data_IF_159461730793
#
_entry.id   IF_159461730793
#
_cell.length_a   1.000
_cell.length_b   1.000
_cell.length_c   1.000
_cell.angle_alpha   90.00
_cell.angle_beta   90.00
_cell.angle_gamma   90.00
#
_symmetry.space_group_name_H-M   'P 1'
#
loop_
_entity.id
_entity.type
_entity.pdbx_description
1 polymer ?
#
# COMPACT_ATOMS: atom_id res chain seq x y z
N UNK A 1 -13.28 -39.75 -7.17
CA UNK A 1 -12.88 -38.85 -7.31
C UNK A 1 -13.64 -37.36 -6.88
N UNK A 2 -14.07 -37.46 -7.98
CA UNK A 2 -14.83 -36.18 -8.10
C UNK A 2 -15.48 -35.46 -6.67
N UNK A 3 -16.06 -36.33 -6.06
CA UNK A 3 -16.69 -36.60 -4.79
C UNK A 3 -16.04 -35.70 -3.99
N UNK A 4 -14.72 -34.74 -3.78
CA UNK A 4 -14.45 -34.33 -2.84
C UNK A 4 -14.76 -32.85 -3.01
N UNK A 5 -15.32 -32.48 -4.20
CA UNK A 5 -15.93 -30.99 -4.23
C UNK A 5 -17.01 -31.08 -3.11
N UNK A 6 -17.74 -31.68 -2.54
CA UNK A 6 -19.02 -31.61 -1.67
C UNK A 6 -18.52 -31.34 -0.53
N UNK A 7 -17.40 -31.44 0.09
CA UNK A 7 -17.22 -30.37 1.18
C UNK A 7 -17.51 -29.02 1.21
N UNK A 8 -16.64 -28.96 -0.08
CA UNK A 8 -17.01 -26.85 -0.21
C UNK A 8 -18.18 -26.47 0.44
N UNK A 9 -19.07 -27.41 -0.63
CA UNK A 9 -20.16 -26.82 -0.46
C UNK A 9 -21.00 -26.81 0.81
N UNK A 10 -20.82 -27.73 1.53
CA UNK A 10 -21.37 -28.16 3.38
C UNK A 10 -20.72 -26.43 4.02
N UNK A 11 -19.46 -26.41 3.37
CA UNK A 11 -18.30 -25.66 4.27
C UNK A 11 -19.21 -23.84 4.08
N UNK A 12 -19.91 -23.58 3.29
CA UNK A 12 -20.99 -21.93 2.78
C UNK A 12 -21.84 -22.84 3.89
N UNK A 13 -22.75 -23.40 3.71
CA UNK A 13 -24.10 -23.46 4.39
C UNK A 13 -23.48 -23.16 6.07
N UNK A 14 -22.65 -23.64 6.73
CA UNK A 14 -22.81 -23.89 7.80
C UNK A 14 -22.21 -22.72 8.16
N UNK A 15 -21.41 -21.42 7.99
CA UNK A 15 -20.80 -20.35 8.70
C UNK A 15 -21.73 -19.44 8.43
N UNK A 16 -23.10 -19.51 7.26
CA UNK A 16 -23.90 -18.54 7.28
C UNK A 16 -24.13 -17.28 8.05
N UNK A 17 -24.63 -17.59 9.50
CA UNK A 17 -25.02 -16.82 10.53
C UNK A 17 -24.05 -15.83 11.29
N UNK A 18 -23.20 -16.62 11.30
CA UNK A 18 -21.75 -16.00 12.07
C UNK A 18 -20.79 -15.02 11.02
N UNK A 19 -21.04 -15.94 9.83
CA UNK A 19 -20.21 -15.00 8.64
C UNK A 19 -20.12 -13.31 8.89
N UNK A 20 -21.93 -13.03 8.76
CA UNK A 20 -22.06 -11.75 8.10
C UNK A 20 -21.39 -10.99 9.05
N UNK A 21 -21.31 -10.96 10.10
CA UNK A 21 -20.46 -10.13 11.36
C UNK A 21 -18.68 -10.16 10.38
N UNK A 22 -18.64 -11.17 10.35
CA UNK A 22 -17.09 -11.45 9.88
C UNK A 22 -16.66 -10.71 8.51
N UNK A 23 -17.85 -10.59 7.82
CA UNK A 23 -17.26 -10.50 6.48
C UNK A 23 -17.52 -9.02 6.58
N UNK A 24 -18.55 -7.93 7.71
CA UNK A 24 -18.52 -6.74 7.64
C UNK A 24 -17.14 -6.35 8.06
N UNK A 25 -16.93 -7.00 9.02
CA UNK A 25 -15.42 -6.35 9.51
C UNK A 25 -14.34 -6.60 8.38
N UNK A 26 -13.96 -7.80 8.10
CA UNK A 26 -13.28 -7.93 6.76
C UNK A 26 -12.91 -7.32 6.14
N UNK A 27 -14.38 -7.03 5.41
CA UNK A 27 -14.70 -5.91 4.11
C UNK A 27 -13.88 -4.51 4.71
N UNK A 28 -14.49 -4.16 6.16
CA UNK A 28 -14.03 -2.72 6.46
C UNK A 28 -12.34 -2.75 6.86
N UNK A 29 -12.05 -3.88 6.92
CA UNK A 29 -10.81 -4.02 7.30
C UNK A 29 -9.16 -3.86 5.80
N UNK A 30 -10.32 -4.43 4.95
CA UNK A 30 -9.91 -4.81 3.41
C UNK A 30 -9.99 -2.85 2.93
N UNK A 31 -11.05 -2.36 3.35
CA UNK A 31 -11.22 -1.24 2.72
C UNK A 31 -10.44 -0.14 3.17
N UNK A 32 -10.12 -0.52 4.41
CA UNK A 32 -9.15 0.67 5.09
C UNK A 32 -7.84 -0.07 4.75
N UNK A 33 -7.22 -1.01 4.38
CA UNK A 33 -6.24 -1.34 3.56
C UNK A 33 -5.81 -0.36 2.51
N UNK A 34 -6.85 -0.61 1.75
CA UNK A 34 -6.85 -0.20 0.47
C UNK A 34 -6.65 1.55 0.45
N UNK A 35 -7.75 1.81 1.42
CA UNK A 35 -7.37 3.40 1.53
C UNK A 35 -6.26 4.09 1.84
N UNK A 36 -5.48 3.03 3.22
CA UNK A 36 -3.90 2.93 3.14
C UNK A 36 -2.88 3.00 2.01
N UNK A 37 -3.30 2.41 1.20
CA UNK A 37 -2.14 2.41 0.29
C UNK A 37 -2.32 3.94 -1.21
N UNK A 38 -3.66 4.15 -0.67
CA UNK A 38 -3.83 5.41 -2.03
C UNK A 38 -3.44 6.61 -1.43
N UNK A 39 -3.53 6.90 0.16
CA UNK A 39 -3.06 7.95 0.88
C UNK A 39 -2.01 7.82 1.17
N UNK A 40 -1.11 6.96 1.18
CA UNK A 40 0.70 6.71 1.43
C UNK A 40 1.09 7.40 -0.29
N UNK A 41 0.18 6.85 -1.63
CA UNK A 41 0.76 7.19 -2.08
C UNK A 41 0.53 8.29 -2.98
N UNK A 42 -0.56 9.20 -2.58
CA UNK A 42 -0.99 10.44 -3.06
C UNK A 42 -0.52 11.25 -1.73
N UNK A 43 -0.48 11.39 -0.52
CA UNK A 43 -0.59 12.42 0.66
C UNK A 43 0.81 11.95 1.27
N UNK A 44 1.79 11.29 1.23
CA UNK A 44 3.12 10.91 1.62
C UNK A 44 3.75 11.14 0.47
N UNK A 45 4.17 10.45 -0.26
CA UNK A 45 5.04 10.06 -1.57
C UNK A 45 4.79 10.58 -2.11
N UNK A 46 3.42 11.84 -2.84
CA UNK A 46 3.02 12.59 -3.63
C UNK A 46 2.84 13.87 -2.95
N UNK A 47 3.19 13.83 -2.00
CA UNK A 47 3.24 15.20 -1.11
C UNK A 47 4.07 16.23 -1.41
N UNK A 48 3.90 17.42 -1.53
CA UNK A 48 5.39 18.34 -1.69
C UNK A 48 5.31 19.08 -0.62
N UNK A 49 3.98 19.61 0.09
CA UNK A 49 4.33 20.28 1.77
C UNK A 49 4.91 19.16 2.61
N UNK A 50 5.56 19.63 3.71
CA UNK A 50 6.50 19.41 4.25
C UNK A 50 5.35 18.94 5.90
N UNK A 51 4.84 19.93 6.20
CA UNK A 51 3.94 19.91 6.99
C UNK A 51 2.52 18.64 6.55
N UNK A 52 1.56 19.00 5.72
CA UNK A 52 1.15 17.95 5.11
C UNK A 52 1.02 16.25 4.75
N UNK A 53 2.41 16.32 4.87
CA UNK A 53 3.13 15.33 4.55
C UNK A 53 3.22 14.49 5.64
N UNK A 54 3.29 15.11 6.65
CA UNK A 54 3.99 14.81 8.31
C UNK A 54 2.37 14.65 8.82
N UNK A 55 1.48 15.00 8.37
CA UNK A 55 0.48 14.73 9.47
C UNK A 55 -0.20 13.86 8.92
N UNK A 56 0.15 13.44 7.39
CA UNK A 56 -0.52 12.33 6.86
C UNK A 56 0.19 10.98 7.29
N UNK A 57 1.39 11.09 7.74
CA UNK A 57 2.49 10.27 7.98
C UNK A 57 1.96 9.71 9.40
N UNK A 58 1.49 10.48 10.74
CA UNK A 58 1.28 10.06 11.57
C UNK A 58 -0.49 9.41 11.57
N UNK A 59 -1.33 9.77 10.84
CA UNK A 59 -2.82 9.07 10.22
C UNK A 59 -2.17 7.61 9.73
N UNK A 60 -1.43 7.90 9.15
CA UNK A 60 -1.49 6.01 7.93
C UNK A 60 -0.32 5.51 8.46
N UNK A 61 0.40 5.50 9.19
CA UNK A 61 1.45 4.81 9.72
C UNK A 61 1.56 4.73 11.44
N UNK A 62 1.87 3.55 11.43
CA UNK A 62 2.03 2.92 13.10
C UNK A 62 3.71 3.97 13.43
N UNK A 63 3.97 3.81 14.63
CA UNK A 63 5.18 5.11 15.28
C UNK A 63 5.73 3.79 14.93
N UNK A 64 6.39 2.81 15.34
CA UNK A 64 7.20 2.29 14.82
C UNK A 64 7.28 1.62 13.28
N UNK A 65 6.96 2.08 12.48
CA UNK A 65 7.04 1.84 11.18
C UNK A 65 8.20 1.71 10.27
N UNK A 66 8.42 0.34 9.40
CA UNK A 66 9.32 0.03 9.06
C UNK A 66 9.34 0.28 7.30
N UNK A 67 10.29 0.89 6.67
CA UNK A 67 10.10 0.74 5.50
C UNK A 67 11.45 0.68 4.48
N UNK A 68 10.91 -0.81 3.68
CA UNK A 68 12.03 -0.89 2.95
C UNK A 68 11.92 -0.85 1.81
N UNK A 69 13.55 -0.81 1.49
CA UNK A 69 13.42 0.06 0.26
C UNK A 69 15.05 -0.60 -0.26
N UNK A 70 15.73 -0.42 -1.60
CA UNK A 70 16.50 -1.61 -2.21
C UNK A 70 17.71 -1.40 -1.26
N UNK A 71 17.81 -0.19 -0.81
CA UNK A 71 19.03 0.51 -0.03
C UNK A 71 19.13 -0.33 1.26
N UNK A 72 17.89 -0.33 1.93
CA UNK A 72 18.07 -0.78 3.48
C UNK A 72 16.80 -0.72 3.65
N UNK A 73 16.53 -0.45 4.97
CA UNK A 73 15.45 -0.32 5.70
C UNK A 73 16.05 1.12 6.66
N UNK A 74 14.50 1.15 6.75
CA UNK A 74 14.38 2.91 7.70
C UNK A 74 12.70 2.88 8.64
N UNK A 75 13.41 3.47 10.19
CA UNK A 75 12.98 3.13 10.76
C UNK A 75 12.03 4.08 11.20
N UNK A 76 10.75 4.45 11.41
CA UNK A 76 9.88 5.50 12.16
C UNK A 76 9.48 6.75 11.53
N UNK A 77 8.83 7.45 11.71
CA UNK A 77 8.19 8.59 10.91
C UNK A 77 8.95 9.21 10.84
N UNK A 78 10.28 10.21 11.14
CA UNK A 78 11.13 11.05 10.96
C UNK A 78 11.97 10.35 9.93
N UNK A 79 12.20 9.10 9.80
CA UNK A 79 13.35 8.75 8.83
C UNK A 79 12.14 8.61 7.17
N UNK A 80 10.79 8.12 7.85
CA UNK A 80 10.30 8.22 6.67
C UNK A 80 9.85 9.62 5.64
N UNK A 81 9.90 10.08 6.67
CA UNK A 81 9.09 11.66 6.17
C UNK A 81 10.75 12.19 5.40
N UNK A 82 11.76 12.20 5.86
CA UNK A 82 12.72 12.46 5.29
C UNK A 82 13.22 12.05 4.12
N UNK A 83 13.34 10.71 3.97
CA UNK A 83 13.33 9.70 2.72
C UNK A 83 12.47 10.50 1.56
N UNK A 84 11.14 10.39 2.10
CA UNK A 84 9.73 10.83 0.95
C UNK A 84 9.88 12.45 0.45
N UNK A 85 10.59 13.11 1.67
CA UNK A 85 11.29 14.29 1.27
C UNK A 85 11.96 14.44 0.44
N UNK A 86 13.34 13.91 0.23
CA UNK A 86 14.43 13.96 -0.75
C UNK A 86 13.59 12.96 -2.07
N UNK A 87 12.75 12.48 -1.71
CA UNK A 87 12.50 11.99 -3.32
C UNK A 87 11.42 12.79 -4.04
N UNK A 88 11.05 14.18 -3.36
CA UNK A 88 10.22 15.32 -3.56
C UNK A 88 11.01 16.35 -4.11
N UNK A 89 11.62 16.49 -3.48
CA UNK A 89 12.97 17.50 -4.06
C UNK A 89 13.93 17.05 -5.19
N UNK A 90 14.00 15.75 -4.93
CA UNK A 90 15.15 15.46 -6.46
C UNK A 90 14.13 15.61 -7.46
N UNK A 91 12.77 15.14 -7.48
CA UNK A 91 12.05 15.13 -8.69
C UNK A 91 10.57 16.16 -8.05
N UNK A 92 10.80 17.09 -8.52
CA UNK A 92 9.44 18.18 -7.51
C UNK A 92 8.69 17.89 -8.99
N UNK A 93 8.88 17.97 -10.26
CA UNK A 93 7.51 17.69 -11.35
C UNK A 93 6.93 16.65 -11.43
N UNK A 94 7.39 15.32 -10.72
CA UNK A 94 6.86 14.11 -10.59
C UNK A 94 5.62 13.96 -9.88
N UNK A 95 4.72 13.25 -10.51
CA UNK A 95 3.52 12.98 -9.55
C UNK A 95 3.48 11.32 -9.60
N UNK A 96 2.71 10.86 -8.60
CA UNK A 96 2.42 9.48 -7.99
C UNK A 96 1.21 9.20 -8.57
N UNK A 97 1.28 7.97 -9.46
CA UNK A 97 -0.23 8.01 -10.00
C UNK A 97 -0.21 6.61 -10.16
N UNK A 98 -1.58 5.27 -9.23
CA UNK A 98 -1.46 4.53 -9.40
C UNK A 98 -1.92 3.67 -10.56
N UNK A 99 -1.41 2.33 -10.54
CA UNK A 99 -1.10 1.63 -11.85
C UNK A 99 -2.11 0.06 -11.61
N UNK A 100 -3.59 0.47 -11.93
CA UNK A 100 -3.94 -0.58 -12.02
C UNK A 100 -4.80 -0.37 -10.34
N UNK A 101 -5.33 -1.04 -9.70
CA UNK A 101 -6.62 -1.19 -8.56
C UNK A 101 -5.33 -2.04 -7.16
N UNK A 102 -5.51 -1.12 -6.30
CA UNK A 102 -5.13 -1.58 -5.00
C UNK A 102 -6.00 -2.95 -4.81
N UNK A 103 -4.79 -3.64 -4.20
CA UNK A 103 -5.80 -5.17 -3.58
C UNK A 103 -5.39 -5.40 -2.10
N UNK A 104 -5.92 -6.31 -1.65
CA UNK A 104 -5.78 -6.52 -0.14
C UNK A 104 -6.26 -7.44 -0.01
N UNK A 105 -5.48 -8.29 1.24
CA UNK A 105 -5.58 -9.82 1.56
C UNK A 105 -4.85 -9.76 2.88
N UNK A 106 -5.97 -9.92 4.10
CA UNK A 106 -5.58 -10.02 5.39
C UNK A 106 -5.59 -9.04 5.69
N UNK A 107 -4.02 -9.26 6.11
CA UNK A 107 -3.33 -7.73 6.76
C UNK A 107 -2.26 -7.24 5.81
N UNK A 108 -2.42 -7.31 4.80
CA UNK A 108 -1.46 -7.37 3.63
C UNK A 108 -2.26 -6.69 2.66
N UNK A 109 -1.51 -5.66 1.57
CA UNK A 109 -1.98 -5.01 0.37
C UNK A 109 -1.39 -4.70 -0.31
N UNK A 110 -0.98 -4.48 -1.71
CA UNK A 110 -0.89 -3.98 -2.82
C UNK A 110 -1.29 -2.88 -3.28
N UNK A 111 -0.04 -2.11 -4.30
CA UNK A 111 -0.47 -1.30 -5.47
C UNK A 111 0.41 -0.84 -6.25
N UNK A 112 0.50 -1.10 -7.77
CA UNK A 112 1.37 -0.37 -8.35
C UNK A 112 1.06 0.64 -8.65
N UNK A 113 2.54 1.67 -8.97
CA UNK A 113 2.21 2.91 -9.52
C UNK A 113 3.18 3.12 -10.63
N UNK A 114 3.17 4.35 -10.74
CA UNK A 114 3.79 4.94 -11.69
C UNK A 114 4.74 6.30 -10.95
N UNK A 115 5.52 6.83 -11.65
CA UNK A 115 6.29 7.72 -11.50
C UNK A 115 7.10 8.91 -12.33
N UNK A 116 6.69 10.38 -12.95
CA UNK A 116 7.07 10.95 -14.00
C UNK A 116 6.09 12.40 -13.69
N UNK A 117 6.91 12.80 -14.46
CA UNK A 117 5.96 14.24 -15.25
C UNK A 117 4.81 14.06 -15.07
N UNK A 118 4.06 15.14 -14.19
CA UNK A 118 2.39 15.15 -13.80
C UNK A 118 2.08 15.20 -15.63
N UNK A 119 1.04 14.26 -16.21
CA UNK A 119 0.09 14.10 -17.42
C UNK A 119 1.41 13.52 -18.54
N UNK A 120 2.61 12.94 -18.07
CA UNK A 120 3.29 12.23 -19.16
C UNK A 120 3.26 10.84 -18.55
N UNK A 121 4.06 10.05 -19.24
CA UNK A 121 4.16 8.42 -18.99
C UNK A 121 5.45 8.46 -18.05
N UNK A 122 4.75 7.65 -17.32
CA UNK A 122 5.66 7.36 -15.98
C UNK A 122 7.06 7.04 -16.19
N UNK A 123 8.23 7.55 -15.70
CA UNK A 123 9.58 7.28 -16.20
C UNK A 123 10.00 6.44 -15.14
N UNK A 124 9.55 5.87 -14.10
CA UNK A 124 9.49 4.52 -13.56
C UNK A 124 8.50 4.06 -12.87
N UNK A 125 8.08 2.78 -12.34
CA UNK A 125 7.22 1.81 -12.15
C UNK A 125 7.61 1.30 -10.68
N UNK A 126 6.81 0.98 -9.82
CA UNK A 126 6.64 0.42 -8.47
C UNK A 126 5.46 -0.57 -8.18
N UNK A 127 5.57 -1.26 -7.00
CA UNK A 127 5.07 -1.98 -6.52
C UNK A 127 5.02 -1.84 -4.85
N UNK A 128 3.97 -1.03 -4.26
CA UNK A 128 4.01 -1.00 -2.89
C UNK A 128 3.72 -2.51 -2.45
N UNK A 129 4.06 -2.62 -1.06
CA UNK A 129 3.45 -3.96 -0.26
C UNK A 129 3.79 -3.45 1.12
N UNK A 130 2.49 -3.56 1.47
CA UNK A 130 2.29 -2.98 3.10
C UNK A 130 1.94 -4.23 3.64
N UNK A 131 2.00 -4.37 5.14
CA UNK A 131 1.65 -4.90 6.60
C UNK A 131 1.08 -3.80 6.89
N UNK A 132 -0.60 -4.03 7.69
CA UNK A 132 -1.19 -3.27 8.58
C UNK A 132 -1.13 -3.71 9.66
N UNK A 133 -1.00 -2.70 11.03
CA UNK A 133 -1.30 -3.59 11.88
C UNK A 133 -2.56 -2.65 12.96
N UNK A 134 -3.28 -2.44 13.78
CA UNK A 134 -4.11 -1.65 14.68
C UNK A 134 -4.40 0.03 13.18
N UNK A 135 -5.00 -0.44 12.12
CA UNK A 135 -5.42 0.11 11.05
C UNK A 135 -4.51 1.06 10.40
N UNK A 136 -3.24 0.64 10.89
CA UNK A 136 -2.20 1.81 10.17
C UNK A 136 -1.07 1.12 9.42
N UNK A 137 -0.33 1.55 8.42
CA UNK A 137 0.98 0.64 7.98
C UNK A 137 1.96 1.00 8.94
N UNK A 138 2.30 -0.62 9.18
CA UNK A 138 3.46 -0.99 10.17
C UNK A 138 4.33 -0.85 8.83
N UNK A 139 4.50 -1.33 8.28
CA UNK A 139 5.59 -2.01 7.25
C UNK A 139 5.32 -1.35 5.98
N UNK A 140 6.30 -1.19 4.91
CA UNK A 140 6.05 -0.82 3.52
C UNK A 140 7.34 -1.30 2.41
N UNK A 141 6.93 -2.25 1.82
CA UNK A 141 8.07 -2.43 1.23
C UNK A 141 8.02 -1.70 -0.48
N UNK A 142 9.20 -1.26 -0.79
CA UNK A 142 8.85 -0.50 -1.88
C UNK A 142 9.64 -1.58 -2.78
N UNK A 143 9.08 -2.21 -3.89
CA UNK A 143 9.56 -2.85 -5.16
C UNK A 143 9.62 -2.12 -6.45
N UNK A 144 11.00 -1.68 -6.98
CA UNK A 144 11.22 -1.06 -8.00
C UNK A 144 11.06 -1.86 -9.29
N UNK A 145 10.16 -1.67 -10.27
CA UNK A 145 10.50 -2.84 -10.93
C UNK A 145 11.78 -2.84 -12.54
N UNK A 146 12.49 -3.29 -13.03
CA UNK A 146 13.27 -3.33 -13.52
C UNK A 146 12.94 -2.35 -14.21
N UNK A 147 13.79 -2.12 -14.99
CA UNK A 147 13.30 -1.88 -16.69
C UNK A 147 13.05 -3.20 -17.50
N UNK A 148 11.77 -3.71 -17.71
CA UNK A 148 11.54 -4.68 -18.89
C UNK A 148 11.58 -4.37 -20.43
N UNK A 149 11.71 -3.22 -20.53
CA UNK A 149 12.09 -2.99 -22.03
C UNK A 149 13.26 -2.94 -22.64
N UNK A 150 13.90 -3.89 -22.11
CA UNK A 150 15.11 -4.55 -22.82
C UNK A 150 14.75 -5.79 -23.06
N UNK A 151 13.58 -6.72 -22.63
CA UNK A 151 12.80 -7.66 -23.19
C UNK A 151 12.43 -7.35 -24.99
#
# INVERSE_FOLDING_TARGET
MESDRSPLTITEGVGHADTSKKDGANMAATERIIELLYRNLQEVFGEGDAARRRAAIEEVYTDDCVLHVPDGALGGHAALDKFAGELRATHPHFAYTPHGQAQALHNGGILAWGSGPKGEAPEYTGLDVVIVRESKIAELYVFLNPKLSAA
#
